data_IF_880614919236
#
_entry.id   IF_880614919236
#
_cell.length_a   1.000
_cell.length_b   1.000
_cell.length_c   1.000
_cell.angle_alpha   90.00
_cell.angle_beta   90.00
_cell.angle_gamma   90.00
#
_symmetry.space_group_name_H-M   'P 1'
#
loop_
_entity.id
_entity.type
_entity.pdbx_description
1 polymer ?
#
# COMPACT_ATOMS: atom_id res chain seq x y z
N UNK A 1 -2.45 -16.54 -31.18
CA UNK A 1 -2.87 -16.30 -30.02
C UNK A 1 -2.66 -17.44 -28.89
N UNK A 2 -3.64 -18.37 -29.02
CA UNK A 2 -3.29 -19.22 -27.60
C UNK A 2 -2.14 -19.34 -26.82
N UNK A 3 -0.57 -19.38 -27.86
CA UNK A 3 0.20 -19.42 -27.27
C UNK A 3 0.90 -18.72 -26.94
N UNK A 4 0.73 -17.20 -27.09
CA UNK A 4 0.98 -16.07 -26.60
C UNK A 4 0.42 -15.68 -25.62
N UNK A 5 -0.89 -15.83 -25.28
CA UNK A 5 -1.67 -15.87 -24.19
C UNK A 5 -1.33 -16.71 -23.31
N UNK A 6 -0.27 -17.55 -23.51
CA UNK A 6 -0.26 -18.72 -22.09
C UNK A 6 1.39 -17.80 -21.96
N UNK A 7 1.97 -17.55 -22.90
CA UNK A 7 3.46 -16.37 -22.23
C UNK A 7 3.12 -15.88 -21.42
N UNK A 8 2.51 -14.57 -21.73
CA UNK A 8 2.16 -13.65 -21.52
C UNK A 8 1.67 -13.81 -19.49
N UNK A 9 1.22 -14.51 -19.58
CA UNK A 9 0.52 -14.75 -18.32
C UNK A 9 1.78 -15.28 -17.17
N UNK A 10 2.58 -16.10 -17.98
CA UNK A 10 3.79 -16.24 -17.11
C UNK A 10 4.78 -14.91 -16.73
N UNK A 11 4.82 -14.24 -18.03
CA UNK A 11 5.55 -13.39 -17.35
C UNK A 11 5.28 -12.21 -16.80
N UNK A 12 3.91 -12.18 -16.85
CA UNK A 12 3.21 -11.09 -15.85
C UNK A 12 3.14 -11.23 -14.37
N UNK A 13 3.08 -12.98 -14.36
CA UNK A 13 3.29 -13.23 -12.98
C UNK A 13 4.75 -13.65 -12.63
N UNK A 14 5.80 -14.14 -13.65
CA UNK A 14 7.37 -13.38 -12.98
C UNK A 14 7.74 -12.30 -12.56
N UNK A 15 7.23 -10.77 -13.56
CA UNK A 15 7.00 -9.56 -12.58
C UNK A 15 6.52 -9.65 -11.87
N UNK A 16 4.89 -9.85 -10.86
CA UNK A 16 4.65 -9.77 -10.04
C UNK A 16 5.37 -10.28 -8.82
N UNK A 17 6.01 -11.11 -9.32
CA UNK A 17 7.27 -11.67 -7.86
C UNK A 17 8.54 -10.96 -7.69
N UNK A 18 9.38 -10.54 -8.79
CA UNK A 18 10.36 -10.21 -9.21
C UNK A 18 10.24 -8.49 -9.15
N UNK A 19 9.39 -8.16 -9.33
CA UNK A 19 9.25 -6.48 -9.67
C UNK A 19 10.61 -5.74 -10.63
N UNK A 20 10.69 -6.30 -11.48
CA UNK A 20 12.06 -6.56 -12.61
C UNK A 20 10.87 -5.85 -14.19
N UNK A 21 10.81 -4.52 -14.20
CA UNK A 21 10.48 -3.98 -15.38
C UNK A 21 11.18 -4.07 -16.62
N UNK A 22 12.45 -3.67 -16.06
CA UNK A 22 13.68 -4.57 -17.58
C UNK A 22 13.27 -5.89 -17.88
N UNK A 23 13.30 -6.27 -17.71
CA UNK A 23 12.91 -8.08 -17.82
C UNK A 23 11.87 -8.36 -18.67
N UNK A 24 10.98 -8.08 -17.76
CA UNK A 24 9.30 -7.81 -18.49
C UNK A 24 9.43 -7.76 -20.05
N UNK A 25 9.93 -6.19 -20.15
CA UNK A 25 10.27 -5.53 -21.42
C UNK A 25 11.04 -6.27 -22.39
N UNK A 26 12.56 -7.04 -22.14
CA UNK A 26 13.06 -7.58 -22.50
C UNK A 26 12.23 -9.10 -23.10
N UNK A 27 11.32 -9.58 -22.20
CA UNK A 27 10.70 -10.63 -22.75
C UNK A 27 9.66 -10.78 -23.55
N UNK A 28 8.66 -9.29 -23.85
CA UNK A 28 7.77 -8.70 -24.51
C UNK A 28 8.45 -7.94 -26.27
N UNK A 29 9.70 -7.67 -26.19
CA UNK A 29 10.73 -7.55 -26.81
C UNK A 29 10.89 -8.92 -27.75
N UNK A 30 11.22 -9.59 -27.38
CA UNK A 30 12.09 -11.08 -27.52
C UNK A 30 10.44 -12.49 -28.11
N UNK A 31 9.38 -11.75 -27.55
CA UNK A 31 8.06 -12.11 -28.15
C UNK A 31 7.74 -11.92 -29.57
N UNK A 32 7.90 -10.07 -30.11
CA UNK A 32 8.16 -10.16 -30.99
C UNK A 32 6.83 -9.85 -31.85
N UNK A 33 6.17 -9.79 -30.64
CA UNK A 33 4.54 -9.51 -31.70
C UNK A 33 3.40 -8.42 -30.76
N UNK A 34 4.43 -6.99 -31.91
CA UNK A 34 3.68 -5.77 -30.90
C UNK A 34 2.39 -5.47 -31.45
N UNK A 35 1.77 -6.12 -32.07
CA UNK A 35 0.31 -6.10 -32.22
C UNK A 35 -0.99 -6.53 -31.82
N UNK A 36 -0.41 -7.51 -30.72
CA UNK A 36 -0.82 -7.83 -29.37
C UNK A 36 -0.47 -7.40 -28.24
N UNK A 37 0.01 -6.45 -28.21
CA UNK A 37 0.14 -5.23 -26.98
C UNK A 37 -0.93 -4.84 -26.25
N UNK A 38 -1.93 -4.62 -26.65
CA UNK A 38 -3.62 -4.19 -26.29
C UNK A 38 -4.25 -5.12 -25.64
N UNK A 39 -3.52 -6.97 -25.62
CA UNK A 39 -4.32 -8.03 -25.36
C UNK A 39 -3.56 -8.60 -24.02
N UNK A 40 -2.17 -8.14 -23.99
CA UNK A 40 -1.01 -8.06 -22.82
C UNK A 40 -1.52 -7.15 -22.15
N UNK A 41 -1.91 -5.79 -22.30
CA UNK A 41 -2.31 -4.57 -21.41
C UNK A 41 -3.80 -5.17 -20.17
N UNK A 42 -4.65 -5.44 -21.24
CA UNK A 42 -5.62 -6.38 -21.02
C UNK A 42 -5.25 -7.65 -19.95
N UNK A 43 -4.95 -8.46 -20.27
CA UNK A 43 -4.05 -9.21 -19.70
C UNK A 43 -3.69 -9.24 -18.17
N UNK A 44 -2.88 -8.09 -18.19
CA UNK A 44 -1.70 -7.61 -17.30
C UNK A 44 -3.29 -6.80 -15.92
N UNK A 45 -4.06 -6.37 -16.14
CA UNK A 45 -4.84 -5.60 -15.69
C UNK A 45 -5.78 -6.47 -15.13
N UNK A 46 -6.51 -7.30 -15.97
CA UNK A 46 -7.33 -8.54 -15.07
C UNK A 46 -6.61 -9.46 -14.54
N UNK A 47 -5.49 -9.56 -14.24
CA UNK A 47 -4.86 -10.47 -13.16
C UNK A 47 -4.18 -9.70 -12.41
N UNK A 48 -4.03 -8.04 -12.56
CA UNK A 48 -4.10 -7.60 -10.92
C UNK A 48 -4.82 -7.83 -10.52
N UNK A 49 -6.09 -7.21 -11.02
CA UNK A 49 -7.63 -7.05 -10.21
C UNK A 49 -7.54 -8.69 -9.42
N UNK A 50 -7.34 -9.44 -9.67
CA UNK A 50 -8.11 -10.85 -9.13
C UNK A 50 -6.80 -10.64 -7.65
N UNK A 51 -6.11 -9.89 -7.60
CA UNK A 51 -5.02 -9.58 -6.35
C UNK A 51 -5.22 -8.56 -5.49
N UNK A 52 -3.95 -8.39 -4.92
CA UNK A 52 -4.26 -7.56 -4.09
C UNK A 52 -3.71 -5.73 -4.50
N UNK A 53 -3.92 -5.08 -3.68
CA UNK A 53 -3.51 -3.61 -4.15
C UNK A 53 -2.07 -3.32 -4.77
N UNK A 54 -1.21 -4.10 -4.07
CA UNK A 54 0.26 -4.38 -4.46
C UNK A 54 0.21 -4.66 -5.95
N UNK A 55 -0.10 -5.29 -6.29
CA UNK A 55 -0.44 -5.94 -7.96
C UNK A 55 -0.97 -5.07 -8.78
N UNK A 56 -2.12 -4.29 -8.44
CA UNK A 56 -2.85 -3.16 -9.02
C UNK A 56 -1.71 -1.95 -9.03
N UNK A 57 -1.17 -1.86 -8.47
CA UNK A 57 0.19 -0.27 -8.01
C UNK A 57 1.28 -0.85 -9.09
N UNK A 58 1.65 -2.16 -8.85
CA UNK A 58 2.34 -2.21 -9.85
C UNK A 58 2.24 -2.60 -11.10
N UNK A 59 0.86 -3.19 -11.85
CA UNK A 59 0.35 -3.33 -13.23
C UNK A 59 0.27 -1.26 -13.61
N UNK A 60 -0.29 -0.27 -12.89
CA UNK A 60 0.12 0.95 -12.98
C UNK A 60 1.14 1.37 -13.34
N UNK A 61 2.29 1.17 -12.49
CA UNK A 61 3.54 1.24 -12.82
C UNK A 61 3.92 0.74 -14.23
N UNK A 62 4.10 -0.37 -13.91
CA UNK A 62 4.34 -1.20 -15.62
C UNK A 62 4.11 -0.77 -16.69
N UNK A 63 2.31 -0.11 -16.61
CA UNK A 63 2.01 0.87 -18.25
C UNK A 63 2.86 1.40 -18.27
N UNK A 64 2.72 2.87 -17.03
CA UNK A 64 3.68 4.15 -17.55
C UNK A 64 4.88 3.57 -18.18
N UNK A 65 5.39 2.65 -17.92
CA UNK A 65 7.10 2.34 -18.30
C UNK A 65 6.92 1.51 -19.25
N UNK A 66 5.92 0.93 -19.64
CA UNK A 66 5.34 0.06 -20.82
C UNK A 66 4.73 1.56 -22.15
N UNK A 67 4.15 2.40 -21.63
CA UNK A 67 3.68 3.43 -22.89
C UNK A 67 5.13 4.28 -23.45
N UNK A 68 6.05 4.33 -22.31
CA UNK A 68 7.74 5.76 -22.56
C UNK A 68 8.29 4.12 -23.57
N UNK A 69 8.63 3.15 -23.58
CA UNK A 69 9.38 2.48 -24.24
C UNK A 69 9.08 1.33 -25.13
N UNK A 70 7.75 0.84 -25.00
CA UNK A 70 7.27 0.06 -26.39
C UNK A 70 5.75 -0.20 -26.64
N UNK A 71 4.78 0.58 -26.43
CA UNK A 71 3.57 0.64 -26.02
C UNK A 71 3.52 2.44 -26.62
N UNK A 72 2.58 2.11 -27.61
CA UNK A 72 1.74 3.76 -28.44
C UNK A 72 0.72 3.92 -27.52
N UNK A 73 0.10 5.06 -26.76
CA UNK A 73 -0.99 5.38 -26.64
C UNK A 73 -2.24 4.92 -27.12
N UNK A 74 -2.09 4.60 -28.87
CA UNK A 74 -3.61 3.82 -29.95
C UNK A 74 -3.20 2.19 -28.97
N UNK A 75 -2.49 1.60 -28.60
CA UNK A 75 -2.21 0.45 -27.90
C UNK A 75 -2.80 0.16 -26.68
N UNK A 76 -2.25 1.24 -25.94
CA UNK A 76 -3.08 1.42 -24.49
C UNK A 76 -4.67 1.99 -24.16
N UNK A 77 -5.09 2.54 -25.14
CA UNK A 77 -6.53 2.76 -25.93
C UNK A 77 -7.53 1.31 -25.97
N UNK A 78 -6.56 0.73 -26.94
CA UNK A 78 -7.52 -0.43 -27.85
C UNK A 78 -7.05 -1.37 -26.87
N UNK A 79 -6.39 -1.40 -25.45
CA UNK A 79 -6.41 -2.58 -24.59
C UNK A 79 -7.28 -2.17 -23.43
N UNK A 80 -7.83 -0.76 -23.41
CA UNK A 80 -8.71 -0.63 -22.14
C UNK A 80 -10.33 -0.99 -23.11
N UNK A 81 -10.32 -0.59 -24.14
CA UNK A 81 -11.49 -0.89 -24.81
C UNK A 81 -11.75 -2.15 -24.74
N UNK A 82 -10.70 -3.50 -24.89
CA UNK A 82 -10.73 -4.53 -25.20
C UNK A 82 -11.50 -5.04 -23.63
N UNK A 83 -10.59 -4.30 -22.28
CA UNK A 83 -11.03 -4.62 -21.11
C UNK A 83 -12.27 -4.09 -21.01
N UNK A 84 -13.16 -2.88 -20.80
CA UNK A 84 -14.07 -2.83 -20.99
C UNK A 84 -15.77 -3.39 -21.40
N UNK A 85 -14.99 -3.69 -22.76
CA UNK A 85 -15.70 -4.70 -24.03
C UNK A 85 -16.33 -6.01 -22.90
N UNK A 86 -15.30 -6.34 -22.07
CA UNK A 86 -15.35 -7.57 -21.04
C UNK A 86 -15.79 -6.96 -19.50
N UNK A 87 -15.96 -6.15 -19.42
CA UNK A 87 -16.49 -5.40 -17.78
C UNK A 87 -17.22 -6.52 -17.31
N UNK A 88 -18.51 -6.92 -18.16
CA UNK A 88 -19.44 -7.24 -17.03
C UNK A 88 -19.02 -9.41 -16.77
N UNK A 89 -18.90 -9.69 -17.75
CA UNK A 89 -18.12 -11.20 -18.26
C UNK A 89 -16.96 -10.72 -16.81
N UNK A 90 -15.84 -9.62 -16.42
CA UNK A 90 -15.19 -9.81 -15.43
C UNK A 90 -15.53 -9.57 -14.16
N UNK A 91 -17.29 -8.47 -14.26
CA UNK A 91 -17.61 -8.50 -13.19
C UNK A 91 -18.36 -9.74 -11.93
N UNK A 92 -17.98 -10.89 -13.04
CA UNK A 92 -18.78 -12.20 -12.49
C UNK A 92 -17.90 -12.62 -11.70
N UNK A 93 -16.36 -12.70 -12.07
CA UNK A 93 -15.73 -13.10 -11.35
C UNK A 93 -14.68 -12.28 -10.19
N UNK A 94 -14.70 -11.11 -10.05
CA UNK A 94 -14.18 -10.17 -9.53
C UNK A 94 -15.19 -9.19 -9.13
N UNK A 95 -14.76 -8.51 -7.70
CA UNK A 95 -15.94 -7.94 -6.75
C UNK A 95 -15.41 -6.91 -7.00
N UNK A 96 -16.15 -5.63 -7.36
CA UNK A 96 -16.09 -4.27 -7.64
C UNK A 96 -15.00 -3.81 -8.77
N UNK A 97 -15.19 -4.80 -9.48
CA UNK A 97 -14.32 -4.95 -11.08
C UNK A 97 -14.49 -3.47 -12.01
N UNK A 98 -16.09 -2.43 -11.89
CA UNK A 98 -15.86 -1.37 -12.66
C UNK A 98 -15.20 -0.75 -11.82
N UNK A 99 -15.34 -0.67 -10.52
CA UNK A 99 -14.92 0.78 -9.90
C UNK A 99 -12.91 0.48 -10.08
N UNK A 100 -12.61 -0.92 -9.89
CA UNK A 100 -11.28 -0.83 -10.38
C UNK A 100 -10.68 -0.87 -11.70
N UNK A 101 -11.60 -1.42 -12.71
CA UNK A 101 -11.13 -0.61 -13.83
C UNK A 101 -11.13 0.59 -14.26
N UNK A 102 -11.81 1.65 -13.64
CA UNK A 102 -12.31 3.16 -13.39
C UNK A 102 -11.24 3.82 -12.44
N UNK A 103 -10.68 3.22 -11.62
CA UNK A 103 -9.13 3.19 -11.20
C UNK A 103 -8.38 3.34 -11.81
N UNK A 104 -8.08 2.31 -12.88
CA UNK A 104 -7.18 1.95 -13.72
C UNK A 104 -6.92 3.02 -14.78
N UNK A 105 -8.45 3.26 -15.33
CA UNK A 105 -8.40 4.18 -16.16
C UNK A 105 -8.17 5.63 -16.17
N UNK A 106 -8.42 6.38 -14.63
CA UNK A 106 -7.87 7.32 -13.76
C UNK A 106 -6.95 7.37 -13.59
N UNK A 107 -6.00 6.46 -13.58
CA UNK A 107 -4.59 6.43 -12.88
C UNK A 107 -3.45 7.06 -14.40
N UNK A 108 -4.19 6.05 -15.61
CA UNK A 108 -3.41 6.37 -16.55
C UNK A 108 -3.21 8.28 -17.05
N UNK A 109 -4.43 8.26 -16.16
CA UNK A 109 -4.29 10.27 -16.95
C UNK A 109 -3.78 10.99 -16.17
N UNK A 110 -3.82 10.42 -14.44
CA UNK A 110 -2.40 10.92 -13.91
C UNK A 110 -1.17 10.62 -13.75
N UNK A 111 -1.05 9.28 -14.53
CA UNK A 111 0.44 9.00 -15.07
C UNK A 111 1.16 9.70 -16.32
N UNK A 112 0.12 10.68 -17.20
CA UNK A 112 0.17 10.64 -18.34
C UNK A 112 0.31 10.12 -19.69
N UNK A 113 -0.07 8.72 -19.33
CA UNK A 113 0.16 7.71 -20.06
C UNK A 113 -1.24 8.03 -21.04
N UNK A 114 -2.19 8.79 -20.39
CA UNK A 114 -3.14 9.05 -21.47
C UNK A 114 -3.76 10.50 -21.07
N UNK A 115 -4.50 11.11 -22.67
CA UNK A 115 -5.17 12.29 -22.11
C UNK A 115 -6.42 12.53 -21.59
N UNK A 116 -7.00 13.18 -20.96
CA UNK A 116 -8.61 13.45 -20.79
C UNK A 116 -9.49 12.98 -22.24
N UNK A 117 -8.89 13.41 -23.33
CA UNK A 117 -9.76 13.32 -24.55
C UNK A 117 -9.64 11.44 -24.94
N UNK A 118 -8.61 11.15 -24.81
CA UNK A 118 -8.73 9.36 -24.97
C UNK A 118 -9.64 8.66 -23.88
N UNK A 119 -9.86 9.23 -23.30
CA UNK A 119 -10.90 8.61 -22.21
C UNK A 119 -12.64 8.85 -23.28
N UNK A 120 -12.73 9.76 -23.86
CA UNK A 120 -13.87 10.19 -24.68
C UNK A 120 -13.64 9.53 -26.15
N UNK A 121 -12.30 9.40 -26.68
CA UNK A 121 -12.20 8.48 -27.80
C UNK A 121 -12.29 7.01 -27.32
N UNK A 122 -12.31 6.08 -26.15
CA UNK A 122 -12.50 4.69 -25.50
C UNK A 122 -14.08 4.52 -25.91
N UNK A 123 -14.69 5.32 -25.25
CA UNK A 123 -16.29 5.49 -24.91
C UNK A 123 -16.65 5.46 -26.58
N UNK A 124 -16.44 5.95 -27.71
CA UNK A 124 -16.72 6.10 -28.85
C UNK A 124 -16.28 4.92 -29.50
N UNK A 125 -15.50 4.38 -29.46
CA UNK A 125 -15.22 3.00 -29.89
C UNK A 125 -15.83 1.92 -28.98
N UNK A 126 -16.51 2.07 -28.02
CA UNK A 126 -17.55 0.80 -27.36
C UNK A 126 -18.28 0.37 -28.09
N UNK A 127 -19.05 -0.85 -27.86
CA UNK A 127 -20.49 -1.22 -28.66
C UNK A 127 -21.15 -0.29 -27.70
N UNK A 128 -22.53 -0.23 -28.73
CA UNK A 128 -23.36 0.55 -28.41
C UNK A 128 -24.36 -0.07 -27.11
N UNK A 129 -24.22 -1.40 -26.75
CA UNK A 129 -24.79 -2.40 -25.99
C UNK A 129 -23.94 -2.64 -24.68
N UNK A 130 -22.55 -2.16 -24.47
CA UNK A 130 -21.48 -1.77 -23.66
C UNK A 130 -21.82 -0.95 -22.91
N UNK A 131 -23.16 -1.37 -21.85
CA UNK A 131 -23.34 0.17 -20.83
C UNK A 131 -22.74 -0.73 -19.82
N UNK A 132 -22.30 -1.24 -19.04
CA UNK A 132 -21.22 -1.44 -18.00
C UNK A 132 -19.72 -0.82 -18.62
N UNK A 133 -19.37 -1.30 -19.65
CA UNK A 133 -17.86 -0.28 -20.03
C UNK A 133 -17.86 1.27 -19.82
N UNK A 134 -19.18 2.09 -20.63
CA UNK A 134 -19.33 2.86 -21.09
C UNK A 134 -19.85 4.15 -19.15
N UNK A 135 -20.28 3.05 -18.41
CA UNK A 135 -20.37 3.47 -16.92
C UNK A 135 -19.17 3.63 -16.30
N UNK A 136 -17.99 2.27 -16.60
CA UNK A 136 -16.93 2.80 -16.14
C UNK A 136 -16.09 3.78 -16.64
N UNK A 137 -16.07 4.01 -17.37
CA UNK A 137 -15.70 5.22 -18.33
C UNK A 137 -16.30 6.90 -18.10
N UNK A 138 -17.24 6.79 -17.62
CA UNK A 138 -18.18 7.57 -16.89
C UNK A 138 -18.00 8.43 -15.49
N UNK A 139 -17.31 6.76 -14.56
CA UNK A 139 -16.96 6.60 -13.21
C UNK A 139 -15.36 7.16 -13.26
N UNK A 140 -14.53 6.42 -14.00
CA UNK A 140 -13.07 7.55 -13.87
C UNK A 140 -13.20 9.18 -14.82
N UNK A 141 -13.89 9.85 -15.56
CA UNK A 141 -13.98 11.05 -15.41
C UNK A 141 -14.71 11.53 -14.29
N UNK A 142 -15.69 11.01 -13.46
CA UNK A 142 -15.83 11.79 -12.43
C UNK A 142 -14.84 11.71 -11.33
N UNK A 143 -14.30 10.42 -11.13
CA UNK A 143 -12.81 10.26 -10.34
C UNK A 143 -11.57 11.67 -10.39
N UNK A 144 -11.83 11.78 -11.85
CA UNK A 144 -10.86 12.57 -12.45
C UNK A 144 -11.33 14.46 -11.92
N UNK A 145 -12.34 14.45 -12.03
CA UNK A 145 -13.31 15.80 -11.49
C UNK A 145 -13.18 16.28 -10.13
N UNK A 146 -13.04 15.08 -9.01
CA UNK A 146 -13.02 15.49 -7.96
C UNK A 146 -11.71 16.13 -7.10
N UNK A 147 -12.14 16.93 -6.33
CA UNK A 147 -11.02 17.57 -6.03
C UNK A 147 -10.65 16.88 -5.13
N UNK A 148 -8.99 17.22 -5.73
CA UNK A 148 -7.32 16.65 -5.25
C UNK A 148 -7.58 15.09 -6.14
N UNK A 149 -8.09 15.11 -7.19
CA UNK A 149 -8.19 13.57 -7.75
C UNK A 149 -6.79 13.10 -7.91
N UNK A 150 -5.64 14.09 -8.16
CA UNK A 150 -4.43 13.86 -8.98
C UNK A 150 -3.71 12.74 -7.51
N UNK A 151 -3.83 13.48 -6.66
CA UNK A 151 -2.83 12.92 -5.16
C UNK A 151 -4.11 11.79 -4.73
N UNK A 152 -5.31 11.63 -4.92
CA UNK A 152 -6.38 10.36 -4.49
C UNK A 152 -6.01 9.04 -5.09
N UNK A 153 -6.03 9.52 -6.39
CA UNK A 153 -5.97 8.37 -7.49
C UNK A 153 -4.32 8.14 -7.65
N UNK A 154 -3.22 9.02 -7.24
CA UNK A 154 -1.90 7.97 -7.03
C UNK A 154 -1.57 7.67 -6.27
N UNK A 155 -2.62 7.53 -4.88
CA UNK A 155 -2.68 6.76 -3.60
C UNK A 155 -3.81 5.38 -4.27
N UNK A 156 -4.62 5.29 -4.77
CA UNK A 156 -5.69 4.64 -4.77
C UNK A 156 -5.60 3.00 -4.19
N UNK A 157 -4.08 2.63 -4.43
CA UNK A 157 -3.84 1.23 -4.14
C UNK A 157 -2.59 1.11 -3.30
N UNK A 158 -2.26 2.41 -3.09
CA UNK A 158 -1.07 2.86 -1.63
C UNK A 158 0.48 2.68 -2.06
N UNK A 159 0.27 2.78 -3.29
CA UNK A 159 1.80 2.64 -3.92
C UNK A 159 2.58 4.22 -3.38
N UNK A 160 1.96 5.58 -2.53
CA UNK A 160 3.28 5.93 -2.42
C UNK A 160 4.05 5.42 -0.89
N UNK A 161 4.93 5.67 -0.88
CA UNK A 161 5.43 5.51 0.50
C UNK A 161 4.87 5.88 1.87
N UNK A 162 4.16 6.37 1.73
CA UNK A 162 2.73 7.18 3.06
C UNK A 162 1.50 5.81 3.24
N UNK A 163 1.41 4.81 2.41
CA UNK A 163 0.67 4.53 2.09
C UNK A 163 0.72 3.01 3.39
N UNK A 164 2.52 2.21 2.79
CA UNK A 164 2.47 1.02 3.25
C UNK A 164 2.95 1.62 4.86
N UNK A 165 3.18 2.88 5.31
CA UNK A 165 3.21 3.44 6.52
C UNK A 165 2.15 3.06 7.05
N UNK A 166 0.89 3.62 6.70
CA UNK A 166 0.18 4.26 7.46
C UNK A 166 -0.78 2.86 7.51
N UNK A 167 -0.86 1.73 6.46
CA UNK A 167 -1.46 0.66 6.40
C UNK A 167 -0.86 -0.03 7.63
N UNK A 168 0.47 -0.16 7.78
CA UNK A 168 1.31 -1.07 8.77
C UNK A 168 0.88 -0.09 10.17
N UNK A 169 0.92 1.17 10.56
CA UNK A 169 0.20 2.13 11.53
C UNK A 169 -1.13 1.46 11.85
N UNK A 170 -2.00 0.88 11.00
CA UNK A 170 -3.25 0.03 11.03
C UNK A 170 -3.28 -1.02 11.44
N UNK A 171 -2.67 -1.78 10.81
CA UNK A 171 -2.25 -3.17 11.48
C UNK A 171 -1.98 -3.34 12.73
N UNK A 172 -0.45 -2.28 12.72
CA UNK A 172 -0.06 -2.28 14.34
C UNK A 172 -1.26 -2.08 15.59
N UNK A 173 -2.10 -1.17 15.20
CA UNK A 173 -2.92 -0.62 15.82
C UNK A 173 -4.37 -1.91 16.25
N UNK A 174 -4.95 -2.72 15.14
CA UNK A 174 -5.38 -3.64 15.22
C UNK A 174 -4.96 -4.73 16.20
N UNK A 175 -3.59 -4.77 15.72
CA UNK A 175 -2.95 -6.19 17.16
C UNK A 175 -2.70 -5.67 18.24
N UNK A 176 -2.41 -3.90 18.53
CA UNK A 176 -2.19 -4.22 20.06
C UNK A 176 -3.34 -3.81 20.62
N UNK A 177 -4.53 -3.77 19.56
CA UNK A 177 -6.15 -3.58 20.40
C UNK A 177 -6.89 -5.42 20.83
N UNK A 178 -6.58 -6.37 19.73
CA UNK A 178 -6.65 -7.70 19.70
C UNK A 178 -5.82 -8.06 21.29
N UNK A 179 -4.59 -7.87 21.23
CA UNK A 179 -3.59 -8.40 21.99
C UNK A 179 -4.09 -7.57 23.82
N UNK A 180 -4.80 -6.42 23.72
CA UNK A 180 -5.29 -6.09 24.82
C UNK A 180 -6.25 -6.60 25.07
N UNK A 181 -7.50 -7.10 24.20
CA UNK A 181 -8.38 -8.14 24.50
C UNK A 181 -8.23 -9.40 24.70
N UNK A 182 -7.37 -10.20 23.98
CA UNK A 182 -6.92 -11.59 24.41
C UNK A 182 -5.73 -12.07 24.94
N UNK A 183 -5.07 -10.99 25.52
CA UNK A 183 -4.04 -11.29 26.07
C UNK A 183 -2.25 -12.18 25.95
N UNK A 184 -2.90 -12.54 24.66
CA UNK A 184 -1.86 -13.63 23.91
C UNK A 184 -0.48 -13.20 23.57
N UNK A 185 -0.03 -13.28 23.96
CA UNK A 185 2.09 -12.74 23.65
C UNK A 185 2.61 -13.14 21.99
N UNK A 186 2.13 -14.71 22.78
CA UNK A 186 2.93 -15.53 21.28
C UNK A 186 2.41 -14.93 20.16
N UNK A 187 1.29 -14.89 20.18
CA UNK A 187 0.42 -14.50 18.85
C UNK A 187 0.41 -12.89 18.65
N UNK A 188 0.81 -12.55 19.40
CA UNK A 188 0.80 -10.99 19.18
C UNK A 188 2.37 -10.25 18.57
N UNK A 189 3.61 -11.82 19.41
CA UNK A 189 4.58 -11.63 18.79
C UNK A 189 4.35 -12.45 17.14
N UNK A 190 4.30 -12.97 16.99
CA UNK A 190 3.62 -13.58 15.93
C UNK A 190 3.11 -12.52 14.66
N UNK A 191 2.43 -12.06 14.63
CA UNK A 191 1.29 -10.86 13.91
C UNK A 191 2.41 -9.89 13.63
N UNK A 192 3.39 -9.48 14.63
CA UNK A 192 4.50 -8.55 14.19
C UNK A 192 5.35 -8.91 13.35
N UNK A 193 5.95 -10.29 13.25
CA UNK A 193 6.73 -11.21 12.42
C UNK A 193 6.25 -11.05 11.58
N UNK A 194 4.90 -11.06 11.19
CA UNK A 194 4.70 -11.20 9.90
C UNK A 194 4.43 -9.89 9.49
N UNK A 195 4.71 -9.11 9.86
CA UNK A 195 4.14 -7.35 9.36
C UNK A 195 5.91 -7.24 8.57
N UNK A 196 6.84 -8.14 8.62
CA UNK A 196 8.11 -7.97 7.68
C UNK A 196 8.82 -7.16 7.75
N UNK A 197 8.57 -5.92 8.84
CA UNK A 197 9.24 -4.59 8.95
C UNK A 197 10.26 -4.30 10.31
N UNK A 198 10.79 -4.44 10.10
CA UNK A 198 11.96 -4.52 11.77
C UNK A 198 12.30 -2.88 11.89
N UNK A 199 12.67 -2.35 10.59
CA UNK A 199 13.00 -0.83 10.69
C UNK A 199 11.70 -0.05 11.07
N UNK A 200 11.02 -0.29 11.04
CA UNK A 200 9.56 0.03 11.51
C UNK A 200 9.09 -0.27 12.75
N UNK A 201 10.09 -1.30 13.73
CA UNK A 201 9.01 -1.28 15.06
C UNK A 201 9.21 -0.61 15.88
N UNK A 202 9.53 0.62 15.58
CA UNK A 202 9.78 1.80 16.61
C UNK A 202 7.93 2.03 16.50
N UNK A 203 7.05 1.78 15.64
CA UNK A 203 6.22 2.25 15.30
C UNK A 203 4.86 1.35 16.67
N UNK A 204 5.50 -0.32 16.61
CA UNK A 204 5.05 -0.72 17.88
C UNK A 204 5.17 -0.43 18.74
N UNK A 205 6.15 0.23 18.99
CA UNK A 205 6.77 0.53 20.51
C UNK A 205 6.15 1.91 20.89
N UNK A 206 5.97 3.26 20.27
CA UNK A 206 4.70 3.98 20.10
C UNK A 206 3.56 4.08 20.26
N UNK A 207 3.00 3.02 19.35
CA UNK A 207 1.50 2.72 19.61
C UNK A 207 1.17 2.46 20.90
N UNK A 208 2.28 1.56 21.29
CA UNK A 208 2.14 0.58 22.72
C UNK A 208 1.91 1.15 23.84
N UNK A 209 2.91 2.31 23.79
CA UNK A 209 3.18 3.40 24.81
C UNK A 209 2.31 4.22 24.61
N UNK A 210 1.74 4.79 24.09
CA UNK A 210 0.49 5.81 24.14
C UNK A 210 -0.95 4.91 24.24
N UNK A 211 -0.99 3.52 23.98
CA UNK A 211 -2.15 2.92 24.26
C UNK A 211 -1.86 2.76 25.82
N UNK A 212 -1.05 2.25 26.65
CA UNK A 212 -0.76 2.11 28.08
C UNK A 212 -0.89 3.23 28.52
N UNK A 213 -0.68 4.61 28.48
CA UNK A 213 -0.90 6.07 28.55
C UNK A 213 -2.42 6.40 28.28
N UNK A 214 -2.77 6.33 27.93
CA UNK A 214 -4.44 6.57 27.61
C UNK A 214 -5.39 5.30 28.71
N UNK A 215 -4.89 4.30 28.43
CA UNK A 215 -5.82 2.90 29.50
C UNK A 215 -5.64 2.80 30.75
N UNK A 216 -4.21 3.14 30.95
CA UNK A 216 -3.22 2.17 32.15
C UNK A 216 -3.17 1.35 32.18
N UNK A 217 -2.70 0.60 30.67
CA UNK A 217 -2.93 -0.72 30.39
C UNK A 217 -1.35 -1.36 30.53
N UNK A 218 -1.34 -1.70 31.81
CA UNK A 218 0.33 -2.10 32.05
C UNK A 218 0.90 -3.43 31.26
N UNK A 219 0.08 -4.44 30.68
CA UNK A 219 0.23 -5.21 29.53
C UNK A 219 0.84 -4.83 28.31
N UNK A 220 0.89 -3.98 27.91
CA UNK A 220 1.64 -3.36 26.99
C UNK A 220 3.26 -3.18 26.95
N UNK A 221 3.45 -3.13 27.99
CA UNK A 221 4.79 -3.25 28.85
C UNK A 221 5.51 -4.31 28.52
N UNK A 222 4.15 -5.64 29.10
CA UNK A 222 4.47 -6.90 29.39
C UNK A 222 4.53 -7.54 27.37
N UNK A 223 4.32 -7.38 26.79
CA UNK A 223 4.60 -7.16 25.16
C UNK A 223 5.48 -6.79 24.80
N UNK A 224 6.17 -5.74 25.16
CA UNK A 224 7.36 -4.88 24.68
C UNK A 224 8.61 -5.95 25.82
N UNK A 225 8.17 -6.45 26.54
CA UNK A 225 9.70 -6.82 27.19
C UNK A 225 9.41 -8.37 26.53
N UNK A 226 8.25 -9.03 25.93
CA UNK A 226 8.95 -10.14 25.40
C UNK A 226 9.27 -10.11 23.81
N UNK A 227 8.97 -9.26 23.29
CA UNK A 227 9.66 -8.81 22.24
C UNK A 227 10.66 -8.38 22.13
N UNK A 228 11.46 -7.58 23.06
CA UNK A 228 12.68 -7.36 23.36
C UNK A 228 13.42 -8.88 24.17
N UNK A 229 12.95 -9.38 24.69
CA UNK A 229 13.22 -10.91 24.63
C UNK A 229 13.65 -11.21 23.40
N UNK A 230 13.00 -11.41 22.69
CA UNK A 230 12.89 -12.55 21.57
C UNK A 230 13.45 -12.05 20.35
N UNK A 231 14.09 -10.51 20.72
CA UNK A 231 14.66 -10.19 19.70
C UNK A 231 14.38 -9.56 18.51
N UNK A 232 12.84 -9.76 18.52
CA UNK A 232 11.68 -9.09 17.55
C UNK A 232 12.39 -7.47 17.84
N UNK A 233 12.20 -6.92 18.48
CA UNK A 233 12.20 -5.39 18.73
C UNK A 233 13.99 -4.94 19.19
N UNK A 234 14.40 -4.23 19.19
CA UNK A 234 15.99 -3.93 19.04
C UNK A 234 15.80 -3.19 19.89
N UNK A 235 16.94 -2.98 20.57
CA UNK A 235 17.16 -1.23 21.80
C UNK A 235 17.25 0.19 20.55
N UNK A 236 17.67 -0.35 19.65
CA UNK A 236 17.58 1.23 18.83
C UNK A 236 16.13 1.28 18.04
N UNK A 237 15.09 0.48 17.77
CA UNK A 237 13.97 0.41 17.40
C UNK A 237 12.89 0.48 18.92
N UNK A 238 12.97 0.57 20.04
CA UNK A 238 12.60 0.71 21.37
C UNK A 238 13.06 2.46 21.69
N UNK A 239 14.44 3.01 21.59
CA UNK A 239 15.07 4.09 21.88
C UNK A 239 14.22 5.31 20.67
N UNK A 240 13.93 4.62 19.49
CA UNK A 240 13.08 5.51 18.58
C UNK A 240 11.77 5.70 19.00
N UNK A 241 11.34 5.01 19.00
CA UNK A 241 9.73 4.71 19.55
C UNK A 241 9.59 5.58 20.85
N UNK A 242 10.23 5.63 21.99
CA UNK A 242 10.16 6.42 22.99
C UNK A 242 10.99 7.85 22.44
N UNK A 243 11.63 8.22 21.36
CA UNK A 243 12.29 9.28 21.16
C UNK A 243 10.93 10.44 20.41
N UNK A 244 10.39 9.72 19.51
CA UNK A 244 9.19 9.46 18.71
C UNK A 244 8.12 10.14 19.83
N UNK A 245 7.58 9.68 21.01
CA UNK A 245 6.63 10.40 21.70
C UNK A 245 7.35 11.46 22.56
N UNK A 246 8.59 11.74 23.08
CA UNK A 246 9.37 12.82 23.72
C UNK A 246 8.95 14.35 22.66
N UNK A 247 9.08 13.68 21.13
CA UNK A 247 9.10 14.54 20.26
C UNK A 247 7.47 15.53 20.18
N UNK A 248 6.47 14.45 20.50
CA UNK A 248 5.57 14.78 20.22
C UNK A 248 4.15 14.71 21.69
N UNK A 249 5.12 14.98 22.52
CA UNK A 249 4.07 14.73 23.70
C UNK A 249 3.65 16.23 24.21
N UNK A 250 4.25 17.28 23.85
CA UNK A 250 2.90 18.20 24.19
C UNK A 250 1.74 18.29 23.42
N UNK A 251 1.83 17.38 21.80
CA UNK A 251 0.61 17.36 21.49
C UNK A 251 -0.54 16.25 21.78
N UNK A 252 0.47 14.85 22.71
CA UNK A 252 -0.04 14.14 22.92
C UNK A 252 -0.83 14.65 24.45
N UNK A 253 -0.72 15.70 25.45
CA UNK A 253 -1.32 16.27 26.51
C UNK A 253 -2.28 17.07 26.06
N UNK A 254 -2.84 17.15 25.13
CA UNK A 254 -4.23 17.66 24.77
C UNK A 254 -5.24 16.72 24.92
N UNK A 255 -4.92 15.19 24.42
CA UNK A 255 -5.84 14.52 24.44
C UNK A 255 -5.62 13.19 26.16
N UNK A 256 -4.38 13.48 26.42
CA UNK A 256 -4.15 12.63 27.60
C UNK A 256 -3.26 13.10 28.87
N UNK A 257 -4.60 13.49 30.02
CA UNK A 257 -4.14 14.43 31.06
C UNK A 257 -2.88 13.73 31.75
N UNK A 258 -2.19 14.23 32.26
CA UNK A 258 -0.81 13.48 32.94
C UNK A 258 0.15 13.04 31.81
N UNK A 259 0.07 13.50 30.77
CA UNK A 259 0.72 12.96 29.57
C UNK A 259 2.34 12.38 29.67
N UNK A 260 2.97 14.05 30.78
CA UNK A 260 4.41 14.02 31.06
C UNK A 260 4.67 13.20 32.32
N UNK A 261 3.84 13.10 33.23
CA UNK A 261 4.55 11.99 34.08
C UNK A 261 4.30 11.15 33.87
N UNK A 262 3.33 10.25 32.84
CA UNK A 262 2.94 9.04 32.73
C UNK A 262 4.37 8.79 31.67
N UNK A 263 4.44 9.40 30.84
CA UNK A 263 5.92 9.31 29.92
C UNK A 263 6.87 9.09 30.60
N UNK A 264 7.41 10.55 31.97
CA UNK A 264 8.39 10.14 32.60
C UNK A 264 8.58 8.33 33.35
N UNK A 265 7.36 8.23 34.11
CA UNK A 265 7.21 6.79 34.56
C UNK A 265 7.59 5.35 33.70
N UNK A 266 6.86 5.93 32.42
CA UNK A 266 7.46 4.95 31.61
C UNK A 266 8.85 4.44 30.92
N UNK A 267 9.93 6.07 31.09
CA UNK A 267 10.93 6.41 30.61
C UNK A 267 11.93 5.58 31.38
N UNK A 268 11.62 5.77 33.25
CA UNK A 268 12.20 4.90 34.23
C UNK A 268 12.15 3.28 33.88
N UNK A 269 11.17 2.79 34.37
CA UNK A 269 10.45 1.71 33.77
C UNK A 269 11.57 1.11 32.50
N UNK A 270 11.64 1.64 31.69
CA UNK A 270 12.60 1.26 30.14
C UNK A 270 13.84 1.04 30.73
N UNK A 271 14.33 2.26 31.88
CA UNK A 271 15.85 1.94 31.61
C UNK A 271 16.11 1.10 33.22
N UNK A 272 14.80 0.63 34.40
CA UNK A 272 15.20 -0.53 34.65
C UNK A 272 15.32 -1.72 34.52
N UNK A 273 14.49 -1.60 32.97
CA UNK A 273 15.03 -3.29 31.97
C UNK A 273 15.89 -2.93 31.22
N UNK A 274 16.67 -2.35 31.20
CA UNK A 274 17.99 -2.17 30.36
C UNK A 274 17.20 -1.92 28.71
N UNK A 275 15.70 -1.17 28.58
CA UNK A 275 15.58 -1.04 27.43
C UNK A 275 15.80 0.57 26.34
N UNK A 276 16.13 0.92 27.06
CA UNK A 276 16.51 1.97 26.70
C UNK A 276 17.94 2.52 27.83
N UNK A 277 18.99 3.26 27.20
CA UNK A 277 20.43 3.96 28.04
C UNK A 277 20.00 4.71 29.19
N UNK A 278 20.60 4.58 30.09
CA UNK A 278 20.32 5.17 31.42
C UNK A 278 20.69 7.12 30.85
N UNK A 279 21.34 7.71 29.94
CA UNK A 279 21.47 8.67 29.28
C UNK A 279 20.20 9.32 28.61
N UNK A 280 19.24 8.17 28.12
CA UNK A 280 18.01 8.82 27.16
C UNK A 280 17.44 9.67 28.67
N UNK A 281 16.81 11.15 28.14
CA UNK A 281 16.29 11.82 28.26
C UNK A 281 16.50 13.40 29.26
N UNK A 282 17.91 12.70 29.43
CA UNK A 282 19.24 14.22 29.80
C UNK A 282 18.54 14.96 28.80
N UNK A 283 18.48 16.47 29.40
CA UNK A 283 18.24 17.48 28.34
C UNK A 283 20.02 17.72 28.06
N UNK A 284 20.54 18.17 27.03
CA UNK A 284 21.79 18.91 26.67
C UNK A 284 21.76 20.29 27.51
N UNK A 285 21.38 20.94 28.57
CA UNK A 285 21.25 22.12 29.20
C UNK A 285 23.25 22.33 29.39
N UNK A 286 23.62 21.41 28.48
CA UNK A 286 25.48 22.32 28.79
C UNK A 286 25.68 23.06 27.34
N UNK A 287 25.13 24.35 26.40
CA UNK A 287 25.65 25.31 25.98
C UNK A 287 24.99 26.72 26.23
#
# INVERSE_FOLDING_TARGET
MKQYKKHIVSIIHEYFFSDDIPELIRSLEDLGQPEFNPIFLKKLITLAMDRKNKEKEMASVLLSALHIEIFSTEDIVNGFVLLLESAEDTALDILDASNELALFLARTVIDDVLAPLNLEEISNRLPPNCSSGLETVCTAQSLLSARHAGERILRCWGGGTGWAVEDAKDKIQKLLEEFESSGVLSEACQCIRDLGMPFFNHEVVKKALVMAMEKKNDRMLDLLQECFNEGLITINQITKGFGRIKDGLDDLALDIPNAKDKFTFYVEHAKERSWLLPSFGLSDDAS
#
